data_IF_821758744199
#
_entry.id   IF_821758744199
#
_cell.length_a   1.000
_cell.length_b   1.000
_cell.length_c   1.000
_cell.angle_alpha   90.00
_cell.angle_beta   90.00
_cell.angle_gamma   90.00
#
_symmetry.space_group_name_H-M   'P 1'
#
loop_
_entity.id
_entity.type
_entity.pdbx_description
1 polymer ?
#
# COMPACT_ATOMS: atom_id res chain seq x y z
N UNK A 1 -13.70 -5.19 -8.04
CA UNK A 1 -13.99 -4.80 -6.50
C UNK A 1 -14.94 -3.47 -6.34
N UNK A 2 -15.75 -3.73 -6.73
CA UNK A 2 -16.41 -2.14 -7.10
C UNK A 2 -17.51 -2.37 -5.69
N UNK A 3 -16.77 -2.37 -4.77
CA UNK A 3 -17.34 -1.91 -3.32
C UNK A 3 -18.37 -0.43 -3.78
N UNK A 4 -19.46 -0.36 -3.61
CA UNK A 4 -19.81 1.00 -3.74
C UNK A 4 -19.74 1.50 -2.63
N UNK A 5 -18.26 2.73 -3.10
CA UNK A 5 -17.99 3.94 -1.64
C UNK A 5 -19.03 4.75 -1.27
N UNK A 6 -20.06 5.27 -2.63
CA UNK A 6 -20.86 5.83 -2.03
C UNK A 6 -22.22 5.21 -1.60
N UNK A 7 -22.45 3.76 -0.89
CA UNK A 7 -23.01 2.98 -0.04
C UNK A 7 -22.51 3.08 1.00
N UNK A 8 -21.09 2.93 0.83
CA UNK A 8 -20.18 2.77 2.43
C UNK A 8 -20.08 4.20 2.79
N UNK A 9 -20.14 5.09 1.77
CA UNK A 9 -20.59 6.87 2.97
C UNK A 9 -21.43 7.29 3.17
N UNK A 10 -22.44 6.53 2.80
CA UNK A 10 -24.36 7.15 2.72
C UNK A 10 -24.52 6.80 4.41
N UNK A 11 -24.55 7.87 5.07
CA UNK A 11 -25.04 7.86 6.42
C UNK A 11 -23.85 8.20 7.37
N UNK A 12 -22.85 7.97 7.06
CA UNK A 12 -21.33 9.07 7.59
C UNK A 12 -21.50 10.56 7.61
N UNK A 13 -20.76 11.45 8.57
CA UNK A 13 -20.24 12.32 8.32
C UNK A 13 -19.30 12.93 7.60
N UNK A 14 -19.00 13.15 5.75
CA UNK A 14 -17.92 12.86 5.49
C UNK A 14 -16.75 13.98 6.36
N UNK A 15 -16.77 14.95 6.66
CA UNK A 15 -16.33 16.13 7.24
C UNK A 15 -15.38 15.13 8.67
N UNK A 16 -15.89 14.37 9.17
CA UNK A 16 -15.59 13.36 10.14
C UNK A 16 -14.48 12.97 10.11
N UNK A 17 -14.53 12.09 9.17
CA UNK A 17 -14.44 10.67 8.14
C UNK A 17 -13.12 10.95 7.12
N UNK A 18 -13.05 12.62 6.51
CA UNK A 18 -12.36 12.59 6.05
C UNK A 18 -10.47 12.68 6.33
N UNK A 19 -9.91 12.99 7.48
CA UNK A 19 -8.96 12.81 8.10
C UNK A 19 -8.43 11.86 8.35
N UNK A 20 -8.99 10.93 9.01
CA UNK A 20 -8.88 9.31 9.37
C UNK A 20 -8.31 8.57 8.10
N UNK A 21 -9.54 8.96 7.12
CA UNK A 21 -8.74 8.11 5.73
C UNK A 21 -7.65 9.08 5.10
N UNK A 22 -7.54 10.43 4.89
CA UNK A 22 -6.09 11.05 4.76
C UNK A 22 -5.17 9.76 5.73
N UNK A 23 -5.15 9.73 7.04
CA UNK A 23 -4.08 9.34 7.69
C UNK A 23 -3.69 7.53 7.29
N UNK A 24 -4.86 7.08 6.85
CA UNK A 24 -5.34 5.39 6.61
C UNK A 24 -4.33 5.38 5.24
N UNK A 25 -4.33 6.38 4.16
CA UNK A 25 -3.72 6.71 2.92
C UNK A 25 -2.47 7.15 3.05
N UNK A 26 -1.77 7.87 4.07
CA UNK A 26 -0.19 7.59 4.18
C UNK A 26 0.32 6.61 4.76
N UNK A 27 -0.70 5.92 5.97
CA UNK A 27 -0.13 4.92 5.96
C UNK A 27 0.14 3.61 5.56
N UNK A 28 -0.94 3.69 4.25
CA UNK A 28 -0.45 2.65 3.09
C UNK A 28 0.58 2.66 2.11
N UNK A 29 0.44 4.26 1.82
CA UNK A 29 1.55 4.65 1.22
C UNK A 29 3.12 4.97 1.49
N UNK A 30 3.12 4.31 3.19
CA UNK A 30 4.25 3.93 3.62
C UNK A 30 4.71 2.51 3.83
N UNK A 31 3.51 1.76 4.14
CA UNK A 31 4.01 0.37 3.78
C UNK A 31 3.97 -0.26 2.25
N UNK A 32 3.65 0.44 1.42
CA UNK A 32 3.78 0.08 -0.08
C UNK A 32 5.31 0.30 -0.37
N UNK A 33 6.21 1.46 0.38
CA UNK A 33 7.10 1.92 0.18
C UNK A 33 7.77 0.57 1.08
N UNK A 34 7.75 0.58 2.16
CA UNK A 34 8.38 -0.61 2.64
C UNK A 34 8.56 -2.01 2.46
N UNK A 35 7.48 -2.08 1.73
CA UNK A 35 7.36 -3.25 0.68
C UNK A 35 8.29 -3.59 -0.46
N UNK A 36 8.52 -2.14 -1.18
CA UNK A 36 9.50 -1.87 -2.12
C UNK A 36 10.86 -2.16 -1.55
N UNK A 37 11.35 -1.64 -0.71
CA UNK A 37 12.43 -1.44 0.00
C UNK A 37 12.92 -2.97 0.57
N UNK A 38 12.11 -3.75 0.90
CA UNK A 38 12.37 -5.00 1.07
C UNK A 38 12.43 -6.20 0.04
N UNK A 39 11.32 -5.77 -0.84
CA UNK A 39 12.05 -6.61 -2.10
C UNK A 39 13.12 -6.18 -2.65
N UNK A 40 13.57 -4.73 -2.93
CA UNK A 40 14.73 -4.75 -3.28
C UNK A 40 16.20 -4.96 -2.67
N UNK A 41 15.87 -4.86 -1.09
CA UNK A 41 17.19 -5.46 -0.27
C UNK A 41 17.11 -7.46 -0.06
N UNK A 42 16.06 -8.19 -0.50
CA UNK A 42 16.18 -9.57 -0.82
C UNK A 42 16.18 -9.61 -2.08
N UNK A 43 16.02 -8.67 -3.00
CA UNK A 43 16.84 -9.20 -4.38
C UNK A 43 18.74 -8.74 -4.51
N UNK A 44 18.56 -7.67 -3.77
CA UNK A 44 20.38 -7.40 -3.53
C UNK A 44 20.99 -8.65 -2.77
N UNK A 45 20.23 -9.58 -1.46
CA UNK A 45 21.15 -10.41 -1.21
C UNK A 45 20.78 -11.87 -2.18
N UNK A 46 19.87 -11.94 -2.72
CA UNK A 46 20.03 -13.00 -3.98
C UNK A 46 21.09 -13.19 -4.72
N UNK A 47 21.58 -11.42 -5.21
CA UNK A 47 22.15 -11.35 -6.08
C UNK A 47 23.76 -11.47 -5.09
N UNK A 48 23.72 -11.27 -4.17
CA UNK A 48 24.88 -10.80 -3.36
C UNK A 48 26.14 -11.88 -3.47
N UNK A 49 25.66 -13.05 -3.89
CA UNK A 49 26.18 -14.78 -3.77
C UNK A 49 27.01 -14.60 -4.88
N UNK A 50 26.77 -13.84 -6.19
CA UNK A 50 27.17 -13.92 -7.37
C UNK A 50 28.74 -13.08 -7.41
N UNK A 51 28.57 -12.10 -6.44
CA UNK A 51 29.55 -11.11 -6.25
C UNK A 51 30.65 -11.42 -4.93
N UNK A 52 30.44 -12.09 -3.72
CA UNK A 52 30.51 -12.44 -2.93
C UNK A 52 30.39 -13.82 -2.23
N UNK A 53 31.67 -14.73 -2.71
CA UNK A 53 31.73 -15.65 -2.37
C UNK A 53 31.41 -16.21 -0.99
N UNK A 54 31.68 -15.40 -0.04
CA UNK A 54 31.68 -15.76 1.54
C UNK A 54 30.09 -15.91 1.84
N UNK A 55 29.21 -15.30 1.32
CA UNK A 55 27.32 -15.47 1.36
C UNK A 55 26.99 -16.73 1.97
N UNK A 56 26.48 -17.22 2.75
CA UNK A 56 25.91 -18.74 2.72
C UNK A 56 24.87 -19.02 1.72
N UNK A 57 24.60 -19.99 1.61
CA UNK A 57 23.65 -20.62 0.31
C UNK A 57 22.30 -20.16 1.44
N UNK A 58 22.11 -20.50 2.70
CA UNK A 58 21.11 -20.19 3.13
C UNK A 58 20.60 -18.78 3.28
N UNK A 59 21.65 -17.87 2.73
CA UNK A 59 20.50 -16.39 3.25
C UNK A 59 20.08 -16.65 1.56
N UNK A 60 20.81 -16.73 0.68
CA UNK A 60 20.37 -17.04 -0.81
C UNK A 60 18.55 -17.53 -1.28
N UNK A 61 18.61 -18.61 -0.38
CA UNK A 61 17.28 -19.53 -0.37
C UNK A 61 16.15 -18.65 0.21
N UNK A 62 16.44 -18.04 1.52
CA UNK A 62 15.65 -17.11 2.49
C UNK A 62 15.17 -15.80 1.24
N UNK A 63 16.06 -15.38 0.66
CA UNK A 63 15.81 -13.89 -0.13
C UNK A 63 15.13 -14.27 -0.74
N UNK A 64 15.32 -15.82 -1.84
CA UNK A 64 14.17 -16.00 -2.57
C UNK A 64 12.62 -16.57 -2.56
N UNK A 65 12.95 -16.73 -1.08
CA UNK A 65 11.60 -17.53 -0.68
C UNK A 65 10.89 -16.59 0.14
N UNK A 66 11.11 -15.18 0.58
CA UNK A 66 10.99 -14.21 1.18
C UNK A 66 10.37 -13.46 -0.15
N UNK A 67 11.21 -13.02 -1.39
CA UNK A 67 10.71 -12.17 -2.61
C UNK A 67 8.79 -12.57 -3.37
N UNK A 68 8.36 -13.79 -3.30
CA UNK A 68 7.12 -13.51 -3.58
C UNK A 68 6.12 -12.82 -2.67
N UNK A 69 6.58 -13.02 -1.13
CA UNK A 69 5.46 -12.75 -0.28
C UNK A 69 5.74 -10.96 -0.07
N UNK A 70 7.02 -10.08 -0.56
CA UNK A 70 6.84 -8.63 -0.42
C UNK A 70 6.26 -8.39 -1.78
N UNK A 71 6.50 -8.95 -3.14
CA UNK A 71 5.42 -8.72 -4.17
C UNK A 71 4.24 -8.52 -3.47
N UNK A 72 3.79 -9.81 -2.99
CA UNK A 72 2.28 -10.04 -2.77
C UNK A 72 1.75 -8.68 -1.70
N UNK A 73 2.97 -8.52 -0.61
CA UNK A 73 2.93 -6.75 0.23
C UNK A 73 2.43 -5.67 -0.89
N UNK A 74 3.24 -5.70 -2.03
CA UNK A 74 3.00 -4.27 -2.57
C UNK A 74 1.99 -4.49 -3.55
N UNK A 75 1.59 -5.67 -4.17
CA UNK A 75 0.02 -6.12 -4.51
C UNK A 75 -0.83 -5.82 -3.99
N UNK A 76 -1.17 -5.96 -2.81
CA UNK A 76 -2.01 -5.86 -1.79
C UNK A 76 -2.21 -4.47 -1.33
N UNK A 77 -1.69 -3.86 -0.74
CA UNK A 77 -1.67 -2.88 0.07
C UNK A 77 -1.48 -1.60 -1.28
N UNK A 78 -1.08 -1.97 -2.44
CA UNK A 78 -1.34 -1.27 -4.29
C UNK A 78 -2.41 -1.23 -3.91
N UNK A 79 -2.98 -2.22 -3.98
CA UNK A 79 -4.45 -2.37 -4.31
C UNK A 79 -5.57 -1.43 -3.23
N UNK A 80 -5.07 -1.77 -1.97
CA UNK A 80 -5.68 -1.06 -0.62
C UNK A 80 -5.63 0.61 -0.89
N UNK A 81 -4.35 0.85 -1.39
CA UNK A 81 -4.03 2.70 -1.46
C UNK A 81 -4.79 2.92 -2.36
N UNK A 82 -4.99 2.32 -3.70
CA UNK A 82 -6.00 3.39 -4.38
C UNK A 82 -7.09 3.08 -4.33
N UNK A 83 -7.93 2.11 -3.49
CA UNK A 83 -9.14 2.05 -2.80
C UNK A 83 -9.07 3.28 -1.95
N UNK A 84 -8.59 3.69 -1.02
CA UNK A 84 -8.43 4.50 -0.24
C UNK A 84 -8.62 5.56 -1.06
N UNK A 85 -7.96 6.06 -1.89
CA UNK A 85 -7.92 7.37 -2.64
C UNK A 85 -8.61 7.75 -3.48
N UNK A 86 -9.32 6.77 -3.61
CA UNK A 86 -10.79 7.19 -4.52
C UNK A 86 -11.58 7.48 -3.16
N UNK A 87 -11.76 6.43 -2.27
CA UNK A 87 -12.62 7.21 -1.48
C UNK A 87 -12.32 8.40 -0.78
N UNK A 88 -11.56 8.86 -0.44
CA UNK A 88 -10.59 9.82 -0.30
C UNK A 88 -11.72 11.40 -1.23
N UNK A 89 -11.32 10.64 -2.85
CA UNK A 89 -11.40 12.10 -3.36
C UNK A 89 -13.21 12.28 -3.60
N UNK A 90 -13.80 10.89 -3.60
CA UNK A 90 -14.94 11.36 -3.28
C UNK A 90 -15.81 11.84 -2.00
N UNK A 91 -14.90 11.87 -0.83
CA UNK A 91 -15.17 12.45 0.13
C UNK A 91 -15.13 14.07 -0.28
N UNK A 92 -13.77 14.64 -0.54
CA UNK A 92 -13.50 15.79 -0.91
C UNK A 92 -14.67 16.67 -1.88
N UNK A 93 -15.15 15.77 -3.16
CA UNK A 93 -16.42 16.71 -4.23
C UNK A 93 -17.24 16.31 -3.72
N UNK A 94 -18.05 15.52 -2.58
CA UNK A 94 -19.37 15.82 -1.51
C UNK A 94 -18.82 16.71 -0.67
N UNK A 95 -17.93 17.46 -0.16
CA UNK A 95 -17.61 18.42 1.01
C UNK A 95 -17.26 19.92 -0.10
N UNK A 96 -17.24 19.79 -1.16
CA UNK A 96 -16.96 20.76 -1.82
C UNK A 96 -18.14 21.57 -2.74
N UNK A 97 -19.11 20.64 -3.27
CA UNK A 97 -20.25 20.33 -3.21
C UNK A 97 -21.11 20.99 -2.45
N UNK A 98 -21.11 20.88 -1.08
CA UNK A 98 -21.44 21.39 0.05
C UNK A 98 -21.32 22.65 0.32
N UNK A 99 -20.36 23.22 -0.04
CA UNK A 99 -19.48 24.28 0.37
C UNK A 99 -20.11 25.55 -0.87
N UNK A 100 -19.99 24.88 -2.10
CA UNK A 100 -20.48 25.77 -3.08
C UNK A 100 -22.00 26.02 -3.03
N UNK A 101 -23.15 25.01 -2.25
CA UNK A 101 -24.40 25.14 -2.28
C UNK A 101 -24.73 26.07 -0.67
#
# INVERSE_FOLDING_TARGET
MDIDIQKELAGKNPARVAPQIRRNVKIQKQRVQMHLIMTLFFLALASARLIFSWVPLWVQLFALIALPFTALGIYGDGRLLKYQQQKLKLIEEILNSRAES
#
